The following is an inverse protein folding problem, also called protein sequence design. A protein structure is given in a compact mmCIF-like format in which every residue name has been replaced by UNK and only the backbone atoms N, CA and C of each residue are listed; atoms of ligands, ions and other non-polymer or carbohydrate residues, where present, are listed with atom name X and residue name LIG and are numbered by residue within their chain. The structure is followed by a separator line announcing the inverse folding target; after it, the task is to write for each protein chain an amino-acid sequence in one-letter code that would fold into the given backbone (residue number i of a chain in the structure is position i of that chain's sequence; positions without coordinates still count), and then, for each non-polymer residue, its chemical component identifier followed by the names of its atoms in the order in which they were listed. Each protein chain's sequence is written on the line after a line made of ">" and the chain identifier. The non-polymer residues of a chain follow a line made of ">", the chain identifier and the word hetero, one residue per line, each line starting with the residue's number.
data_IF_206894632339
#
_entry.id   IF_206894632339
#
_cell.length_a   1.000
_cell.length_b   1.000
_cell.length_c   1.000
_cell.angle_alpha   90.00
_cell.angle_beta   90.00
_cell.angle_gamma   90.00
#
_symmetry.space_group_name_H-M   'P 1'
#
loop_
_entity.id
_entity.type
_entity.pdbx_description
1 polymer ?
#
# COMPACT_ATOMS: atom_id res chain seq x y z
N UNK A 1 20.79 58.03 -2.11
CA UNK A 1 19.96 57.20 -0.28
C UNK A 1 19.35 56.64 -1.95
N UNK A 2 18.99 55.65 -1.46
CA UNK A 2 19.61 54.09 -0.15
C UNK A 2 20.46 53.13 -0.52
N UNK A 3 21.39 52.80 0.22
CA UNK A 3 21.93 51.49 -0.41
C UNK A 3 20.97 50.28 1.01
N UNK A 4 21.15 49.32 0.15
CA UNK A 4 21.37 47.86 0.94
C UNK A 4 21.44 46.63 0.18
N UNK A 5 22.36 46.28 -0.23
CA UNK A 5 23.56 44.94 0.20
C UNK A 5 22.77 43.92 1.02
N UNK A 6 22.48 42.87 0.41
CA UNK A 6 23.23 41.66 0.90
C UNK A 6 23.89 40.55 -0.34
N UNK A 7 25.32 40.60 -0.36
CA UNK A 7 26.15 39.08 -0.30
C UNK A 7 26.00 38.24 0.05
N UNK A 8 26.06 36.98 -0.18
CA UNK A 8 26.66 36.45 -0.77
C UNK A 8 26.60 34.84 -0.31
N UNK A 9 27.07 34.05 -1.36
CA UNK A 9 28.01 32.84 -1.09
C UNK A 9 27.13 31.80 -0.34
N UNK A 10 27.69 30.22 -0.53
CA UNK A 10 28.33 29.97 -1.30
C UNK A 10 28.23 28.20 -1.10
N UNK A 11 28.54 27.20 -2.15
CA UNK A 11 29.40 25.87 -1.28
C UNK A 11 28.23 24.91 -1.24
N UNK A 12 28.25 23.99 -1.91
CA UNK A 12 28.66 22.25 -2.01
C UNK A 12 29.23 22.10 -1.10
N UNK A 13 28.36 20.78 -1.08
CA UNK A 13 29.21 19.41 -0.74
C UNK A 13 28.03 18.56 -0.49
N UNK A 14 27.93 17.65 -1.43
CA UNK A 14 28.00 16.53 -0.90
C UNK A 14 28.06 15.53 0.22
N UNK A 15 26.62 14.58 0.45
CA UNK A 15 27.28 13.71 0.81
C UNK A 15 26.20 12.44 0.59
N UNK A 16 26.03 11.39 -0.22
CA UNK A 16 25.62 10.44 0.09
C UNK A 16 24.37 10.04 1.43
N UNK A 17 23.09 10.20 1.34
CA UNK A 17 22.16 9.51 2.20
C UNK A 17 21.79 7.98 1.19
N UNK A 18 22.12 7.37 1.00
CA UNK A 18 21.94 5.81 0.91
C UNK A 18 20.17 5.39 1.41
N UNK A 19 20.43 4.75 0.02
CA UNK A 19 18.64 4.48 0.13
C UNK A 19 18.70 3.06 0.65
N UNK A 20 18.72 3.13 1.95
CA UNK A 20 17.97 1.84 2.74
C UNK A 20 16.65 1.34 2.64
N UNK A 21 16.67 0.83 1.46
CA UNK A 21 15.67 -0.57 1.45
C UNK A 21 15.30 -1.26 2.70
N UNK A 22 14.69 -0.71 3.81
CA UNK A 22 14.07 -1.72 4.88
C UNK A 22 13.02 -2.99 3.99
N UNK A 23 13.76 -3.96 4.11
CA UNK A 23 13.18 -5.30 4.07
C UNK A 23 11.70 -5.47 5.37
N UNK A 24 11.05 -5.29 4.37
CA UNK A 24 9.81 -6.02 5.64
C UNK A 24 9.78 -7.20 5.46
N UNK A 25 10.85 -7.89 6.76
CA UNK A 25 11.05 -9.15 7.36
C UNK A 25 10.09 -9.41 8.11
N UNK A 26 8.94 -10.32 7.65
CA UNK A 26 8.35 -11.41 8.96
C UNK A 26 9.86 -11.38 9.76
N UNK A 27 9.57 -10.97 10.91
CA UNK A 27 9.52 -11.80 12.24
C UNK A 27 9.08 -11.27 13.39
N UNK A 28 9.03 -12.34 14.28
CA UNK A 28 8.09 -12.31 15.37
C UNK A 28 8.76 -12.38 16.32
N UNK A 29 8.36 -11.48 17.28
CA UNK A 29 8.18 -11.28 18.65
C UNK A 29 7.51 -10.52 19.45
N UNK A 30 7.03 -10.60 20.47
CA UNK A 30 6.95 -11.64 21.88
C UNK A 30 7.98 -10.99 23.04
N UNK A 31 7.98 -10.39 23.70
CA UNK A 31 8.56 -10.26 25.05
C UNK A 31 7.77 -8.84 25.98
N UNK A 32 7.55 -9.07 27.39
CA UNK A 32 8.07 -10.03 28.10
C UNK A 32 7.60 -11.03 29.08
N UNK A 33 8.65 -12.28 28.86
CA UNK A 33 8.67 -12.67 30.52
C UNK A 33 8.77 -12.12 31.52
N UNK A 34 8.17 -12.07 32.86
CA UNK A 34 8.81 -11.73 34.00
C UNK A 34 9.12 -13.33 34.67
N UNK A 35 10.07 -12.76 35.65
CA UNK A 35 10.87 -14.25 35.85
C UNK A 35 9.44 -14.85 37.42
N UNK A 36 9.54 -15.93 36.69
CA UNK A 36 9.16 -17.14 38.05
C UNK A 36 10.15 -18.24 37.81
N UNK A 37 11.62 -17.90 38.45
CA UNK A 37 12.84 -18.60 38.91
C UNK A 37 12.52 -18.72 40.24
N UNK A 38 11.27 -19.14 40.49
CA UNK A 38 11.34 -19.40 42.24
C UNK A 38 10.16 -19.99 42.58
N UNK A 39 9.95 -21.78 41.96
CA UNK A 39 9.24 -22.73 42.38
C UNK A 39 9.82 -24.40 42.03
N UNK A 40 11.18 -23.93 41.99
CA UNK A 40 11.50 -25.66 42.33
C UNK A 40 12.55 -25.75 43.93
N UNK A 41 11.79 -25.17 44.69
CA UNK A 41 12.28 -25.66 46.05
C UNK A 41 10.81 -25.77 46.98
N UNK A 42 10.21 -25.99 46.55
CA UNK A 42 9.15 -26.54 47.40
C UNK A 42 8.30 -27.86 47.04
N UNK A 43 9.40 -28.87 45.77
CA UNK A 43 8.87 -29.87 45.50
C UNK A 43 8.81 -30.68 46.05
N UNK A 44 9.41 -30.82 47.26
CA UNK A 44 9.52 -31.93 48.42
C UNK A 44 9.27 -31.23 49.72
N UNK A 45 7.47 -31.24 50.00
CA UNK A 45 6.92 -31.50 51.06
C UNK A 45 5.61 -31.40 50.52
N UNK A 46 4.80 -32.63 50.15
CA UNK A 46 3.33 -32.39 49.95
C UNK A 46 3.09 -33.62 48.77
N UNK A 47 3.50 -35.08 49.40
CA UNK A 47 2.48 -35.98 49.70
C UNK A 47 1.96 -35.95 50.89
N UNK A 48 0.46 -36.21 50.32
CA UNK A 48 -0.33 -36.42 51.37
C UNK A 48 -1.47 -34.64 51.57
N UNK A 49 -2.39 -34.82 50.59
CA UNK A 49 -3.36 -33.94 50.57
C UNK A 49 -4.51 -33.55 49.92
N UNK A 50 -4.49 -34.31 48.68
CA UNK A 50 -5.39 -34.52 47.75
C UNK A 50 -7.41 -35.03 48.26
N UNK A 51 -8.16 -34.34 47.66
CA UNK A 51 -9.30 -34.80 47.72
C UNK A 51 -10.10 -34.00 48.66
N UNK A 52 -10.75 -32.81 48.55
CA UNK A 52 -12.52 -32.40 48.94
C UNK A 52 -12.91 -31.63 48.33
N UNK A 53 -12.49 -30.45 47.96
CA UNK A 53 -13.11 -29.02 47.57
C UNK A 53 -12.97 -29.16 46.06
N UNK A 54 -12.44 -29.68 44.97
CA UNK A 54 -12.72 -29.69 43.80
C UNK A 54 -13.57 -30.70 43.27
N UNK A 55 -13.81 -31.80 44.09
CA UNK A 55 -14.79 -32.69 43.80
C UNK A 55 -16.16 -31.99 44.08
N UNK A 56 -16.37 -31.11 44.81
CA UNK A 56 -17.40 -30.53 45.30
C UNK A 56 -17.68 -29.45 44.20
N UNK A 57 -16.74 -28.80 43.72
CA UNK A 57 -17.09 -27.76 42.50
C UNK A 57 -17.88 -28.24 41.29
N UNK A 58 -16.82 -29.74 41.08
CA UNK A 58 -17.16 -30.62 40.19
C UNK A 58 -18.42 -31.37 39.90
N UNK A 59 -19.11 -32.00 41.25
CA UNK A 59 -19.98 -32.34 41.31
C UNK A 59 -21.84 -31.67 41.71
N UNK A 60 -21.34 -30.34 41.35
CA UNK A 60 -22.61 -29.12 41.64
C UNK A 60 -22.75 -29.00 40.70
N UNK A 61 -21.66 -28.99 39.60
CA UNK A 61 -21.78 -27.90 38.09
C UNK A 61 -22.56 -29.49 37.45
N UNK A 62 -22.14 -30.69 37.67
CA UNK A 62 -22.79 -32.17 36.84
C UNK A 62 -24.37 -32.63 37.38
N UNK A 63 -24.53 -31.52 38.91
CA UNK A 63 -25.43 -31.46 39.91
C UNK A 63 -26.75 -30.94 38.99
N UNK A 64 -26.07 -29.48 38.34
CA UNK A 64 -27.13 -28.65 37.67
C UNK A 64 -27.40 -28.72 36.18
N UNK A 65 -26.43 -29.20 35.25
CA UNK A 65 -26.62 -29.83 34.00
C UNK A 65 -27.73 -30.62 34.14
N UNK A 66 -27.33 -32.42 35.09
CA UNK A 66 -28.90 -33.04 34.92
C UNK A 66 -30.14 -32.46 35.77
N UNK A 67 -30.52 -31.25 36.42
CA UNK A 67 -31.32 -30.77 36.80
C UNK A 67 -31.76 -29.76 35.78
N UNK A 68 -31.27 -29.07 34.97
CA UNK A 68 -31.13 -28.76 33.45
C UNK A 68 -31.98 -29.82 32.28
N UNK A 69 -31.02 -30.64 32.24
CA UNK A 69 -31.66 -31.63 31.34
C UNK A 69 -33.42 -32.22 31.67
N UNK A 70 -33.16 -32.63 33.04
CA UNK A 70 -34.45 -32.95 33.70
C UNK A 70 -35.58 -32.10 33.31
N UNK A 71 -35.50 -31.36 33.93
CA UNK A 71 -36.29 -29.85 33.32
C UNK A 71 -36.90 -29.34 32.00
N UNK A 72 -35.34 -29.87 30.85
CA UNK A 72 -35.44 -29.84 29.32
C UNK A 72 -36.89 -30.86 29.16
N UNK A 73 -36.21 -32.14 29.31
CA UNK A 73 -37.27 -33.05 29.09
C UNK A 73 -38.57 -33.06 29.26
N UNK A 74 -39.47 -32.55 30.79
CA UNK A 74 -40.01 -32.51 31.36
C UNK A 74 -40.95 -31.09 30.62
N UNK A 75 -40.56 -30.03 29.94
CA UNK A 75 -41.05 -29.40 28.63
C UNK A 75 -41.56 -29.46 27.59
N UNK A 76 -42.94 -29.69 27.69
CA UNK A 76 -43.85 -30.89 26.31
C UNK A 76 -43.43 -30.35 25.15
N UNK A 77 -43.62 -30.94 23.98
CA UNK A 77 -43.01 -30.89 22.62
C UNK A 77 -43.27 -29.66 21.99
N UNK A 78 -44.30 -28.49 22.69
CA UNK A 78 -44.55 -27.47 21.74
C UNK A 78 -43.32 -26.36 22.06
N UNK A 79 -42.92 -26.35 23.35
CA UNK A 79 -41.96 -25.93 24.08
C UNK A 79 -40.26 -25.92 23.44
N UNK A 80 -40.52 -27.30 23.25
CA UNK A 80 -39.02 -27.88 22.97
C UNK A 80 -39.09 -27.04 20.98
N UNK A 81 -40.13 -27.36 20.49
CA UNK A 81 -39.92 -26.62 19.17
C UNK A 81 -39.94 -25.29 18.77
N UNK A 82 -40.71 -24.64 20.27
CA UNK A 82 -40.08 -22.78 20.03
C UNK A 82 -38.82 -22.75 20.61
N UNK A 83 -38.23 -23.34 21.43
CA UNK A 83 -37.15 -23.00 21.73
C UNK A 83 -35.89 -23.55 20.46
N UNK A 84 -36.22 -24.45 19.70
CA UNK A 84 -35.54 -24.68 18.33
C UNK A 84 -35.50 -23.54 17.90
N UNK A 85 -37.30 -23.20 17.84
CA UNK A 85 -37.07 -21.85 16.58
C UNK A 85 -36.35 -20.87 17.01
N UNK A 86 -36.12 -20.42 18.30
CA UNK A 86 -35.69 -19.00 19.01
C UNK A 86 -34.18 -19.62 18.34
N UNK A 87 -33.59 -20.58 18.76
CA UNK A 87 -32.37 -21.30 18.39
C UNK A 87 -31.89 -20.87 17.22
N UNK A 88 -32.85 -21.08 16.26
CA UNK A 88 -32.11 -20.71 14.56
C UNK A 88 -32.38 -19.87 14.05
N UNK A 89 -33.70 -19.17 14.68
CA UNK A 89 -33.96 -17.24 14.67
C UNK A 89 -32.15 -16.47 15.31
N UNK A 90 -32.05 -16.65 16.26
CA UNK A 90 -30.90 -16.40 16.80
C UNK A 90 -29.48 -16.70 15.79
N UNK A 91 -29.13 -18.01 15.26
CA UNK A 91 -28.38 -18.38 14.38
C UNK A 91 -28.75 -17.53 13.18
N UNK A 92 -29.75 -17.40 13.10
CA UNK A 92 -29.98 -16.43 11.33
C UNK A 92 -29.61 -15.38 11.85
N UNK A 93 -29.80 -14.68 13.01
CA UNK A 93 -29.98 -13.19 13.46
C UNK A 93 -28.32 -12.70 13.33
N UNK A 94 -27.42 -13.97 13.69
CA UNK A 94 -25.93 -14.13 14.35
C UNK A 94 -25.37 -13.66 12.95
N UNK A 95 -25.91 -14.69 11.77
CA UNK A 95 -25.54 -14.94 10.30
C UNK A 95 -25.51 -13.25 9.37
N UNK A 96 -26.94 -12.93 9.57
CA UNK A 96 -27.42 -11.64 9.36
C UNK A 96 -26.15 -10.42 9.84
N UNK A 97 -26.26 -10.28 10.64
CA UNK A 97 -25.10 -9.39 11.73
C UNK A 97 -23.57 -9.54 11.12
N UNK A 98 -23.49 -10.70 10.80
CA UNK A 98 -21.97 -11.09 10.38
C UNK A 98 -21.71 -10.95 8.90
N UNK A 99 -23.00 -10.56 7.88
CA UNK A 99 -23.40 -10.48 6.54
C UNK A 99 -23.09 -8.56 6.43
N UNK A 100 -23.92 -7.82 7.61
CA UNK A 100 -24.19 -6.34 7.59
C UNK A 100 -22.67 -6.09 7.76
N UNK A 101 -21.93 -6.66 9.04
CA UNK A 101 -20.57 -6.09 8.87
C UNK A 101 -19.78 -6.28 7.40
N UNK A 102 -19.21 -7.64 6.94
CA UNK A 102 -18.78 -7.87 5.81
C UNK A 102 -19.41 -6.74 4.75
N UNK A 103 -20.49 -6.03 4.51
CA UNK A 103 -21.23 -5.20 3.54
C UNK A 103 -20.54 -3.80 4.21
N UNK A 104 -20.31 -3.45 5.22
CA UNK A 104 -19.53 -2.14 6.01
C UNK A 104 -18.53 -2.36 5.25
N UNK A 105 -17.82 -3.29 5.38
CA UNK A 105 -16.45 -3.37 5.21
C UNK A 105 -15.71 -3.58 3.80
N UNK A 106 -16.20 -4.00 3.09
CA UNK A 106 -16.53 -4.19 1.56
C UNK A 106 -16.65 -2.43 1.16
N UNK A 107 -17.80 -1.64 1.75
CA UNK A 107 -18.05 -0.27 1.38
C UNK A 107 -17.38 -0.08 1.41
N UNK A 108 -16.32 0.18 2.79
CA UNK A 108 -15.16 1.22 3.00
C UNK A 108 -14.29 0.87 2.17
N UNK A 109 -13.81 -0.30 1.86
CA UNK A 109 -12.99 -0.68 0.80
C UNK A 109 -13.56 -0.19 -0.70
N UNK A 110 -14.21 -0.39 -0.73
CA UNK A 110 -14.57 0.09 -2.33
C UNK A 110 -14.57 2.08 -2.25
N UNK A 111 -14.94 2.48 -1.54
CA UNK A 111 -15.05 4.17 -1.18
C UNK A 111 -13.44 4.12 -1.50
N UNK A 112 -12.55 3.50 -0.37
CA UNK A 112 -11.16 3.90 -0.45
C UNK A 112 -10.32 3.61 -2.16
N UNK A 113 -10.93 2.55 -2.55
CA UNK A 113 -10.30 2.05 -3.94
C UNK A 113 -10.91 3.68 -4.81
N UNK A 114 -11.93 3.72 -4.80
CA UNK A 114 -12.35 4.55 -5.80
C UNK A 114 -12.05 5.77 -5.41
N UNK A 115 -11.79 6.33 -4.58
CA UNK A 115 -10.74 7.91 -4.47
C UNK A 115 -9.47 7.68 -4.75
N UNK A 116 -9.01 6.18 -4.57
CA UNK A 116 -7.20 5.79 -4.89
C UNK A 116 -7.41 5.91 -6.32
N UNK A 117 -8.21 5.24 -7.38
CA UNK A 117 -8.73 5.49 -8.76
C UNK A 117 -8.63 6.99 -9.24
N UNK A 118 -9.67 7.50 -9.06
CA UNK A 118 -9.35 8.66 -9.22
C UNK A 118 -8.21 9.78 -9.06
N UNK A 119 -7.82 9.64 -7.70
CA UNK A 119 -6.11 10.53 -8.01
C UNK A 119 -5.04 9.89 -8.74
N UNK A 120 -5.41 8.31 -9.23
CA UNK A 120 -4.12 8.12 -9.88
C UNK A 120 -4.48 8.47 -11.43
N UNK A 121 -5.98 8.85 -12.07
CA UNK A 121 -6.14 8.75 -12.74
C UNK A 121 -5.81 10.82 -13.50
N UNK A 122 -6.36 10.82 -12.21
CA UNK A 122 -5.94 12.63 -12.52
C UNK A 122 -4.40 12.87 -12.46
N UNK A 123 -3.63 12.05 -12.03
CA UNK A 123 -2.01 11.48 -11.93
C UNK A 123 -2.03 11.78 -13.34
N UNK A 124 -2.74 10.44 -14.12
CA UNK A 124 -2.43 10.25 -15.74
C UNK A 124 -2.97 11.22 -16.39
N UNK A 125 -3.60 12.11 -16.00
CA UNK A 125 -4.01 12.76 -16.94
C UNK A 125 -3.54 14.62 -17.01
N UNK A 126 -2.57 14.66 -15.75
CA UNK A 126 -1.84 15.76 -15.78
C UNK A 126 -0.28 15.53 -16.48
N UNK A 127 0.21 13.93 -16.51
CA UNK A 127 1.22 13.27 -16.82
C UNK A 127 0.95 14.17 -18.77
N UNK A 128 0.10 13.16 -18.74
CA UNK A 128 -0.11 13.33 -20.48
C UNK A 128 -0.19 14.80 -21.05
N UNK A 129 -1.18 16.10 -20.01
CA UNK A 129 -0.68 17.02 -20.38
C UNK A 129 0.49 17.92 -20.22
N UNK A 130 1.38 17.22 -19.67
CA UNK A 130 2.99 17.65 -19.55
C UNK A 130 3.51 16.92 -20.74
N UNK A 131 3.84 15.97 -21.38
CA UNK A 131 4.33 15.10 -22.43
C UNK A 131 3.73 15.49 -23.54
N UNK A 132 2.18 15.95 -23.96
CA UNK A 132 1.93 16.59 -25.24
C UNK A 132 2.97 17.18 -25.67
N UNK A 133 3.12 18.42 -25.19
CA UNK A 133 3.80 19.87 -25.83
C UNK A 133 5.18 19.15 -25.85
N UNK A 134 5.52 18.46 -25.09
CA UNK A 134 7.48 17.51 -24.68
C UNK A 134 7.16 16.85 -26.49
N UNK A 135 6.09 16.33 -27.15
CA UNK A 135 5.89 15.56 -28.20
C UNK A 135 6.19 16.61 -29.19
N UNK A 136 5.47 17.46 -29.04
CA UNK A 136 5.67 18.31 -30.52
C UNK A 136 6.98 19.49 -30.32
N UNK A 137 7.95 19.81 -29.23
CA UNK A 137 8.56 19.68 -29.29
C UNK A 137 9.49 19.25 -29.74
N UNK A 138 9.76 17.54 -29.24
CA UNK A 138 10.34 17.04 -30.32
C UNK A 138 10.81 17.23 -31.51
N UNK A 139 9.42 16.51 -32.28
CA UNK A 139 8.77 16.60 -33.52
C UNK A 139 9.46 18.06 -34.41
N UNK A 140 9.06 19.31 -33.83
CA UNK A 140 9.50 20.17 -34.40
C UNK A 140 11.40 20.46 -34.42
N UNK A 141 12.17 19.88 -33.42
CA UNK A 141 13.65 19.94 -33.34
C UNK A 141 13.80 18.71 -34.31
N UNK A 142 12.94 17.34 -34.52
CA UNK A 142 13.72 16.58 -35.97
C UNK A 142 13.14 17.34 -36.69
N UNK A 143 12.32 18.12 -37.21
CA UNK A 143 12.08 18.45 -38.69
C UNK A 143 13.58 19.84 -38.82
N UNK A 144 13.71 20.17 -38.10
CA UNK A 144 14.53 21.39 -37.95
C UNK A 144 16.33 20.20 -38.41
N UNK A 145 16.55 19.45 -37.38
CA UNK A 145 17.34 19.10 -37.61
C UNK A 145 17.99 17.91 -38.97
N UNK A 146 16.48 17.55 -39.48
CA UNK A 146 16.46 17.24 -40.94
C UNK A 146 16.49 18.08 -41.89
N UNK A 147 16.04 19.06 -41.67
CA UNK A 147 16.37 20.48 -42.38
C UNK A 147 17.94 20.91 -42.98
N UNK A 148 18.83 21.36 -41.63
CA UNK A 148 20.33 21.25 -41.78
C UNK A 148 21.04 20.13 -42.05
N UNK A 149 20.49 18.61 -41.63
CA UNK A 149 21.48 18.39 -42.66
C UNK A 149 20.82 18.07 -43.96
N UNK A 150 19.60 18.39 -44.71
CA UNK A 150 19.58 18.60 -46.01
C UNK A 150 20.77 19.53 -46.31
N UNK A 151 20.43 20.65 -45.76
CA UNK A 151 21.19 22.02 -46.10
C UNK A 151 22.35 21.64 -46.25
N UNK A 152 23.60 20.70 -44.88
CA UNK A 152 24.61 20.54 -45.31
C UNK A 152 25.17 19.71 -46.21
N UNK A 153 24.01 18.60 -46.76
CA UNK A 153 24.54 17.76 -48.05
C UNK A 153 24.77 18.21 -48.99
N UNK A 154 23.62 19.87 -49.07
CA UNK A 154 24.05 20.19 -50.43
C UNK A 154 24.82 21.20 -50.56
N UNK A 155 25.65 21.88 -49.67
CA UNK A 155 26.07 23.18 -49.15
C UNK A 155 27.45 22.83 -50.10
N UNK A 156 27.91 23.42 -51.21
CA UNK A 156 29.10 23.26 -51.44
C UNK A 156 30.77 23.59 -51.08
N UNK A 157 30.33 24.92 -50.41
CA UNK A 157 31.22 25.14 -49.75
C UNK A 157 31.50 24.85 -48.40
N UNK A 158 33.23 24.63 -48.10
CA UNK A 158 33.38 23.71 -46.88
C UNK A 158 33.42 24.42 -45.24
N UNK A 159 33.35 25.72 -45.80
CA UNK A 159 33.02 26.94 -44.80
C UNK A 159 31.92 26.91 -44.19
N UNK A 160 31.12 26.87 -45.12
CA UNK A 160 29.60 27.32 -44.79
C UNK A 160 29.11 25.89 -44.45
N UNK A 161 29.25 24.53 -45.12
CA UNK A 161 29.01 23.62 -44.62
C UNK A 161 29.65 22.93 -43.23
N UNK A 162 30.40 23.49 -42.65
CA UNK A 162 31.09 23.35 -41.39
C UNK A 162 30.27 24.32 -40.36
N UNK A 163 29.47 25.89 -40.68
CA UNK A 163 28.37 26.17 -39.41
C UNK A 163 27.14 25.74 -39.69
N UNK A 164 26.85 25.23 -40.91
CA UNK A 164 25.71 24.49 -40.96
C UNK A 164 25.62 23.10 -39.51
N UNK A 165 26.91 22.39 -39.89
CA UNK A 165 27.19 21.28 -39.19
C UNK A 165 26.98 21.43 -37.45
N UNK A 166 28.00 22.80 -36.97
CA UNK A 166 28.02 23.73 -35.92
C UNK A 166 26.36 23.68 -35.49
N UNK A 167 25.34 24.06 -36.17
CA UNK A 167 23.77 24.36 -35.89
C UNK A 167 23.27 22.89 -35.59
N UNK A 168 23.66 21.90 -36.81
CA UNK A 168 23.32 20.75 -36.63
C UNK A 168 23.39 19.68 -35.10
N UNK A 169 24.64 20.12 -34.85
CA UNK A 169 24.77 19.57 -33.36
C UNK A 169 24.20 20.42 -32.48
N UNK A 170 24.11 21.57 -32.24
CA UNK A 170 23.53 22.20 -31.15
C UNK A 170 21.97 21.87 -31.00
N UNK A 171 21.42 21.34 -32.29
CA UNK A 171 19.76 20.96 -32.64
C UNK A 171 19.97 19.34 -32.08
N UNK A 172 20.92 18.81 -32.32
CA UNK A 172 20.87 17.45 -31.71
C UNK A 172 20.97 17.28 -30.01
N UNK A 173 22.11 18.29 -29.57
CA UNK A 173 21.98 17.82 -28.14
C UNK A 173 20.70 18.67 -27.39
N UNK A 174 19.77 19.21 -27.86
CA UNK A 174 18.85 19.93 -27.78
C UNK A 174 17.78 18.79 -27.33
N UNK A 175 17.82 17.99 -28.92
CA UNK A 175 17.00 16.91 -29.02
C UNK A 175 16.90 15.88 -27.96
N UNK A 176 18.65 15.93 -27.60
CA UNK A 176 18.87 14.65 -26.44
C UNK A 176 18.17 15.01 -24.90
N UNK A 177 18.57 16.25 -24.64
CA UNK A 177 17.49 16.52 -23.01
C UNK A 177 16.33 16.54 -23.52
N UNK A 178 15.38 16.82 -24.47
CA UNK A 178 14.26 16.76 -24.57
C UNK A 178 13.59 15.02 -24.63
N UNK A 179 14.48 14.64 -25.41
CA UNK A 179 14.28 12.60 -25.31
C UNK A 179 14.58 12.58 -24.01
N UNK A 180 15.31 12.67 -23.25
CA UNK A 180 15.61 12.24 -21.54
C UNK A 180 14.40 12.86 -20.89
N UNK A 181 13.54 13.93 -21.17
CA UNK A 181 12.28 14.56 -20.57
C UNK A 181 11.36 13.63 -20.96
N UNK A 182 11.10 13.56 -22.01
CA UNK A 182 10.10 12.30 -21.98
C UNK A 182 10.29 11.00 -21.92
N UNK A 183 10.93 10.47 -21.67
CA UNK A 183 11.96 9.52 -21.01
C UNK A 183 11.40 9.15 -19.82
N UNK A 184 11.80 10.06 -19.05
CA UNK A 184 11.08 10.29 -17.66
C UNK A 184 10.09 10.46 -17.47
N UNK A 185 9.13 11.12 -18.43
CA UNK A 185 7.71 11.06 -18.11
C UNK A 185 6.72 9.83 -18.52
N UNK A 186 7.19 9.19 -19.85
CA UNK A 186 6.86 7.51 -20.43
C UNK A 186 7.05 6.71 -19.16
N UNK A 187 8.25 6.81 -18.52
CA UNK A 187 8.67 5.85 -17.14
C UNK A 187 7.65 5.91 -16.15
N UNK A 188 7.57 7.13 -15.35
CA UNK A 188 6.49 7.63 -14.78
C UNK A 188 4.77 7.19 -14.95
N UNK A 189 4.37 7.43 -16.51
CA UNK A 189 3.49 6.83 -16.87
C UNK A 189 2.92 5.49 -17.06
N UNK A 190 4.20 4.77 -17.30
CA UNK A 190 3.71 3.35 -16.57
C UNK A 190 3.68 2.98 -16.22
N UNK A 191 4.51 3.21 -15.38
CA UNK A 191 4.26 2.93 -13.32
C UNK A 191 3.56 3.13 -12.96
N UNK A 192 1.89 4.22 -13.08
CA UNK A 192 0.95 4.94 -13.07
C UNK A 192 0.21 3.50 -13.86
N UNK A 193 0.32 2.99 -14.69
CA UNK A 193 -0.71 2.39 -15.69
C UNK A 193 -0.76 1.19 -15.03
N UNK A 194 0.72 0.18 -14.58
CA UNK A 194 0.89 -0.71 -13.99
C UNK A 194 -0.20 -0.45 -12.54
N UNK A 195 -0.17 0.66 -11.58
CA UNK A 195 -0.73 0.97 -10.91
C UNK A 195 -2.52 0.78 -10.51
N UNK A 196 -2.38 1.23 -11.52
CA UNK A 196 -4.20 1.31 -12.22
C UNK A 196 -4.69 0.39 -12.27
N UNK A 197 -4.02 -0.83 -13.14
CA UNK A 197 -4.02 -1.77 -13.55
C UNK A 197 -4.00 -2.88 -12.33
N UNK A 198 -3.22 -2.96 -11.12
CA UNK A 198 -2.99 -3.50 -10.18
C UNK A 198 -4.52 -3.36 -9.25
N UNK A 199 -4.93 -1.74 -9.23
CA UNK A 199 -5.87 -1.32 -8.58
C UNK A 199 -7.42 -1.34 -9.43
N UNK A 200 -7.30 -2.33 -10.06
CA UNK A 200 -8.87 -2.28 -11.27
C UNK A 200 -8.86 -4.33 -11.08
#
# INVERSE_FOLDING_TARGET
>A
MDTTDNQSDNSLSSEQKEVQLDKISNDSSSNPSTDNSNLAKAAMARQKGATTDDKNLTEKSDLTERLKQAQLAMQGPERFALSEQRALESKIKDKENKIKQRLSEITKLKESLEINWVALDNKRTALKKILSPILKEEEEIELEEDRLEGEERITPLPEERKRIEKQRWKIQDKRRVIEQKKWSLEERMANLENLINENT
#
